data_IF_057428756927
#
_entry.id   IF_057428756927
#
_cell.length_a   1.000
_cell.length_b   1.000
_cell.length_c   1.000
_cell.angle_alpha   90.00
_cell.angle_beta   90.00
_cell.angle_gamma   90.00
#
_symmetry.space_group_name_H-M   'P 1'
#
loop_
_entity.id
_entity.type
_entity.pdbx_description
1 polymer ?
#
# COMPACT_ATOMS: atom_id res chain seq x y z
N UNK A 1 34.00 -24.55 14.54
CA UNK A 1 33.29 -25.10 13.93
C UNK A 1 31.60 -25.39 14.35
N UNK A 2 30.97 -24.98 14.33
CA UNK A 2 29.52 -25.68 14.72
C UNK A 2 28.68 -25.27 13.65
N UNK A 3 28.28 -26.01 12.71
CA UNK A 3 26.58 -25.82 12.00
C UNK A 3 25.76 -25.61 13.20
N UNK A 4 24.83 -24.78 12.80
CA UNK A 4 23.70 -24.44 13.42
C UNK A 4 22.56 -24.86 12.13
N UNK A 5 21.53 -25.75 12.04
CA UNK A 5 20.77 -25.42 11.62
C UNK A 5 19.87 -24.91 12.89
N UNK A 6 18.65 -23.93 12.43
CA UNK A 6 17.88 -23.17 12.72
C UNK A 6 16.23 -23.81 12.38
N UNK A 7 15.78 -24.50 12.91
CA UNK A 7 14.14 -24.98 13.10
C UNK A 7 13.48 -24.33 12.14
N UNK A 8 12.70 -24.79 11.17
CA UNK A 8 11.04 -24.94 10.49
C UNK A 8 10.67 -24.66 12.58
N UNK A 9 9.57 -23.55 11.36
CA UNK A 9 8.10 -23.36 12.06
C UNK A 9 7.55 -22.89 13.20
N UNK A 10 7.49 -21.38 12.35
CA UNK A 10 6.49 -20.42 12.92
C UNK A 10 5.64 -19.87 12.13
N UNK A 11 4.86 -20.20 11.73
CA UNK A 11 3.59 -20.18 10.75
C UNK A 11 3.21 -18.11 10.44
N UNK A 12 3.74 -17.17 10.79
CA UNK A 12 3.05 -16.29 10.88
C UNK A 12 2.65 -15.59 9.19
N UNK A 13 1.79 -16.31 8.63
CA UNK A 13 0.74 -15.79 7.87
C UNK A 13 0.35 -14.46 8.59
N UNK A 14 1.27 -13.57 8.54
CA UNK A 14 0.75 -12.18 9.00
C UNK A 14 0.87 -11.67 7.83
N UNK A 15 -0.75 -11.18 7.44
CA UNK A 15 -0.60 -10.38 6.19
C UNK A 15 0.27 -9.34 5.79
N UNK A 16 1.04 -9.85 4.92
CA UNK A 16 2.40 -8.57 4.54
C UNK A 16 2.44 -7.28 4.00
N UNK A 17 1.40 -6.62 4.68
CA UNK A 17 1.45 -4.93 4.70
C UNK A 17 2.66 -4.51 5.19
N UNK A 18 3.46 -3.91 3.88
CA UNK A 18 5.20 -3.51 4.50
C UNK A 18 4.87 -2.44 5.43
N UNK A 19 5.12 -2.60 7.10
CA UNK A 19 5.57 -2.21 8.22
C UNK A 19 4.62 -0.78 8.14
N UNK A 20 3.55 -1.16 9.00
CA UNK A 20 3.64 0.31 10.09
C UNK A 20 2.41 1.30 8.62
N UNK A 21 2.00 1.12 8.45
CA UNK A 21 0.36 1.59 7.61
C UNK A 21 -0.45 1.89 8.18
N UNK A 22 -0.52 3.24 8.80
CA UNK A 22 -1.64 3.93 9.65
C UNK A 22 -2.39 4.84 8.37
N UNK A 23 -3.88 4.57 8.64
CA UNK A 23 -4.73 4.87 8.19
C UNK A 23 -5.88 6.32 8.54
N UNK A 24 -5.80 7.49 8.36
CA UNK A 24 -6.21 7.73 8.82
C UNK A 24 -7.31 8.70 8.57
N UNK A 25 -8.77 9.12 8.70
CA UNK A 25 -10.08 9.56 8.58
C UNK A 25 -9.63 11.13 9.03
N UNK A 26 -9.48 12.04 7.92
CA UNK A 26 -9.82 13.43 8.84
C UNK A 26 -11.20 13.79 8.57
N UNK A 27 -11.63 14.09 9.76
CA UNK A 27 -12.60 13.90 10.30
C UNK A 27 -12.26 15.92 10.77
N UNK A 28 -13.06 16.59 11.09
CA UNK A 28 -12.81 17.90 11.39
C UNK A 28 -12.28 18.20 11.95
N UNK A 29 -11.08 19.33 12.45
CA UNK A 29 -10.23 19.85 13.39
C UNK A 29 -9.39 18.02 13.71
N UNK A 30 -8.52 17.96 12.88
CA UNK A 30 -7.73 16.80 12.88
C UNK A 30 -6.24 17.39 13.84
N UNK A 31 -7.01 17.61 15.30
CA UNK A 31 -5.87 17.03 16.24
C UNK A 31 -5.17 16.48 16.50
N UNK A 32 -3.71 16.76 16.46
CA UNK A 32 -2.59 15.66 15.92
C UNK A 32 -1.96 15.67 15.19
N UNK A 33 -2.59 16.36 13.88
CA UNK A 33 -1.65 16.10 12.62
C UNK A 33 -1.09 17.27 12.01
N UNK A 34 -0.08 18.11 12.24
CA UNK A 34 0.36 18.86 11.53
C UNK A 34 1.03 18.76 10.36
N UNK A 35 0.23 19.09 8.67
CA UNK A 35 0.86 18.89 7.74
C UNK A 35 1.41 20.68 7.72
N UNK A 36 2.87 20.59 7.56
CA UNK A 36 3.55 21.93 7.19
C UNK A 36 4.72 21.60 6.03
N UNK A 37 4.02 22.97 4.93
CA UNK A 37 4.61 22.33 3.83
C UNK A 37 4.74 20.85 3.11
N UNK A 38 6.25 20.23 3.19
CA UNK A 38 6.56 18.77 2.80
C UNK A 38 6.47 18.03 4.13
N UNK A 39 5.85 18.20 5.36
CA UNK A 39 6.49 17.53 6.95
C UNK A 39 5.28 17.00 7.09
N UNK A 40 4.91 15.90 7.68
CA UNK A 40 3.13 15.26 8.39
C UNK A 40 4.52 14.84 9.64
N UNK A 41 4.07 15.14 10.59
CA UNK A 41 4.08 15.06 11.91
C UNK A 41 2.79 14.75 12.96
N UNK A 42 3.08 13.91 13.97
CA UNK A 42 2.21 13.28 14.83
C UNK A 42 2.11 13.65 16.17
N UNK A 43 1.41 14.51 16.58
CA UNK A 43 0.91 14.34 17.85
C UNK A 43 0.22 13.93 18.82
N UNK A 44 0.55 13.71 20.16
CA UNK A 44 0.30 12.35 20.89
C UNK A 44 -1.08 12.85 21.00
N UNK A 45 -1.92 14.20 20.98
CA UNK A 45 -3.45 14.17 21.23
C UNK A 45 -4.38 14.12 19.98
N UNK A 46 -3.94 13.67 19.09
CA UNK A 46 -4.77 13.11 18.34
C UNK A 46 -5.69 12.41 17.94
N UNK A 47 -7.06 12.42 17.94
CA UNK A 47 -7.94 10.84 17.87
C UNK A 47 -7.77 10.45 16.52
N UNK A 48 -6.61 9.06 16.48
CA UNK A 48 -6.09 8.59 15.52
C UNK A 48 -6.79 7.10 15.22
N UNK A 49 -7.50 6.72 14.35
CA UNK A 49 -8.13 5.64 14.43
C UNK A 49 -7.12 4.40 13.30
N UNK A 50 -6.24 3.67 13.73
CA UNK A 50 -5.21 2.95 12.97
C UNK A 50 -6.19 2.15 12.16
N UNK A 51 -5.74 1.31 10.90
CA UNK A 51 -6.92 0.61 10.10
C UNK A 51 -6.33 -0.37 9.92
N UNK A 52 -6.57 -1.84 10.07
CA UNK A 52 -5.72 -2.71 9.15
C UNK A 52 -5.59 -2.20 7.61
N UNK A 53 -4.98 -2.42 7.02
CA UNK A 53 -3.97 -1.97 5.37
C UNK A 53 -5.63 -2.87 4.30
N UNK A 54 -5.95 -3.89 5.11
CA UNK A 54 -6.68 -4.81 3.87
C UNK A 54 -8.54 -4.53 4.03
N UNK A 55 -8.66 -3.90 5.04
CA UNK A 55 -9.98 -3.07 5.38
C UNK A 55 -9.93 -1.61 5.11
N UNK A 56 -8.85 -0.83 4.69
CA UNK A 56 -8.84 0.60 4.20
C UNK A 56 -9.71 0.35 2.45
N UNK A 57 -9.39 -0.33 1.66
CA UNK A 57 -10.45 0.23 0.45
C UNK A 57 -11.91 -0.45 0.56
N UNK A 58 -12.02 -1.07 1.87
CA UNK A 58 -13.79 -1.54 2.10
C UNK A 58 -14.42 0.13 3.02
N UNK A 59 -13.77 0.73 3.24
CA UNK A 59 -13.35 1.85 4.01
C UNK A 59 -13.55 3.19 3.58
N UNK A 60 -12.82 3.29 2.57
CA UNK A 60 -12.21 4.57 1.80
C UNK A 60 -12.49 4.62 0.48
N UNK A 61 -12.68 3.53 -0.36
CA UNK A 61 -13.22 3.03 -1.45
C UNK A 61 -14.00 3.01 -1.73
N UNK A 62 -14.74 3.66 -3.26
CA UNK A 62 -15.76 3.68 -3.71
C UNK A 62 -15.70 2.76 -5.10
N UNK A 63 -15.83 1.60 -5.63
CA UNK A 63 -15.21 1.02 -6.60
C UNK A 63 -15.81 1.40 -7.84
N UNK A 64 -15.55 1.54 -8.99
CA UNK A 64 -15.68 1.79 -10.03
C UNK A 64 -15.39 0.84 -11.36
N UNK A 65 -16.02 -0.36 -10.96
CA UNK A 65 -15.69 -1.60 -11.90
C UNK A 65 -15.54 -1.40 -13.09
N UNK A 66 -16.49 -0.44 -14.16
CA UNK A 66 -16.39 -0.38 -15.43
C UNK A 66 -14.58 0.14 -15.30
N UNK A 67 -13.94 1.04 -14.95
CA UNK A 67 -12.40 1.61 -15.39
C UNK A 67 -11.68 1.18 -14.71
N UNK A 68 -12.18 0.00 -13.88
CA UNK A 68 -10.70 -0.66 -13.06
C UNK A 68 -10.30 0.63 -12.12
N UNK A 69 -11.00 1.22 -10.89
CA UNK A 69 -10.86 2.23 -10.32
C UNK A 69 -11.55 2.04 -9.21
N UNK A 70 -10.98 3.18 -7.94
CA UNK A 70 -11.38 3.78 -6.71
C UNK A 70 -11.37 4.84 -6.64
N UNK A 71 -12.63 5.44 -6.15
CA UNK A 71 -12.61 6.56 -5.91
C UNK A 71 -12.45 6.90 -4.28
N UNK A 72 -11.86 8.06 -3.92
CA UNK A 72 -11.67 8.02 -2.40
C UNK A 72 -13.11 8.54 -1.51
N UNK A 73 -13.77 8.06 -0.79
CA UNK A 73 -14.47 9.03 -0.22
C UNK A 73 -14.33 9.93 1.03
N UNK A 74 -13.07 9.74 1.69
CA UNK A 74 -12.27 10.63 2.83
C UNK A 74 -11.57 10.59 2.91
N UNK A 75 -10.75 11.78 3.24
CA UNK A 75 -9.24 12.30 2.91
C UNK A 75 -8.89 10.68 4.14
N UNK A 76 -7.48 10.38 3.77
CA UNK A 76 -6.46 9.45 4.83
C UNK A 76 -5.50 9.30 4.38
N UNK A 77 -4.01 8.96 5.00
CA UNK A 77 -2.94 9.26 5.25
C UNK A 77 -2.37 7.92 5.35
N UNK A 78 -1.59 7.53 4.23
CA UNK A 78 -0.61 6.40 4.54
C UNK A 78 0.55 6.50 5.18
N UNK A 79 0.82 5.98 6.25
CA UNK A 79 2.67 6.42 7.22
C UNK A 79 3.36 4.84 6.32
N UNK A 80 4.52 5.06 5.92
CA UNK A 80 5.36 4.30 5.44
C UNK A 80 6.85 4.30 6.08
N UNK A 81 7.22 3.77 6.93
CA UNK A 81 8.42 3.97 7.12
C UNK A 81 9.65 5.80 7.67
N UNK A 82 9.65 6.37 6.29
CA UNK A 82 9.92 7.70 6.74
C UNK A 82 9.40 8.85 6.13
N UNK A 83 8.09 8.14 5.32
CA UNK A 83 7.39 8.73 4.62
C UNK A 83 5.54 8.86 4.84
N UNK A 84 4.84 9.82 4.79
CA UNK A 84 3.35 10.00 4.41
C UNK A 84 3.16 10.20 3.15
N UNK A 85 2.00 9.67 2.70
CA UNK A 85 0.94 9.66 1.66
C UNK A 85 -0.12 9.98 2.26
N UNK A 86 -0.61 11.64 1.86
CA UNK A 86 -1.64 12.08 1.78
C UNK A 86 -2.38 12.12 0.37
N UNK A 87 -3.93 11.22 0.92
CA UNK A 87 -4.72 10.70 -0.53
C UNK A 87 -6.11 11.69 -0.26
N UNK A 88 -6.03 12.61 -1.04
CA UNK A 88 -7.46 13.43 -0.69
C UNK A 88 -9.03 12.96 -1.06
N UNK A 89 -9.89 13.05 -0.73
CA UNK A 89 -11.13 12.72 -1.20
C UNK A 89 -11.37 12.66 -2.08
N UNK A 90 -12.31 12.15 -3.27
CA UNK A 90 -12.28 12.47 -4.82
C UNK A 90 -11.45 11.75 -5.59
N UNK A 91 -9.82 11.38 -5.08
CA UNK A 91 -9.31 10.71 -5.65
C UNK A 91 -9.58 9.65 -6.57
N UNK A 92 -8.97 9.70 -7.74
CA UNK A 92 -9.34 8.66 -8.34
C UNK A 92 -8.14 7.62 -8.21
N UNK A 93 -8.18 6.69 -7.98
CA UNK A 93 -6.96 5.63 -7.98
C UNK A 93 -7.01 4.30 -8.94
N UNK A 94 -6.38 4.51 -10.25
CA UNK A 94 -6.48 3.17 -10.82
C UNK A 94 -6.17 1.50 -9.74
N UNK A 95 -6.61 0.58 -9.77
CA UNK A 95 -6.78 -0.24 -9.24
C UNK A 95 -6.11 -1.30 -10.05
N UNK A 96 -5.17 -2.64 -10.42
CA UNK A 96 -4.81 -3.64 -10.91
C UNK A 96 -4.33 -4.41 -9.48
N UNK A 97 -4.20 -5.84 -10.24
CA UNK A 97 -4.23 -6.84 -9.51
C UNK A 97 -3.06 -7.81 -9.99
N UNK A 98 -2.26 -8.77 -9.32
CA UNK A 98 -1.13 -9.42 -9.43
C UNK A 98 -1.38 -11.15 -8.93
N UNK A 99 -1.73 -12.26 -9.62
CA UNK A 99 -1.81 -13.24 -9.01
C UNK A 99 -1.16 -14.60 -9.81
N UNK A 100 -0.37 -15.31 -8.74
CA UNK A 100 0.72 -16.14 -9.30
C UNK A 100 1.05 -16.96 -7.83
N UNK A 101 1.60 -18.55 -8.22
CA UNK A 101 1.65 -19.17 -7.06
C UNK A 101 2.88 -18.38 -5.78
N UNK A 102 3.49 -18.06 -6.53
CA UNK A 102 4.49 -16.78 -5.64
C UNK A 102 4.79 -16.12 -6.29
N UNK A 103 4.57 -14.58 -5.08
CA UNK A 103 4.72 -13.04 -5.67
C UNK A 103 5.93 -12.75 -4.87
N UNK A 104 6.74 -11.68 -5.38
CA UNK A 104 7.72 -11.17 -4.20
C UNK A 104 7.69 -9.29 -5.16
N UNK A 105 7.44 -8.39 -4.45
CA UNK A 105 6.57 -7.47 -4.69
C UNK A 105 7.98 -6.67 -4.21
N UNK A 106 8.35 -5.66 -5.38
CA UNK A 106 9.30 -5.27 -5.50
C UNK A 106 9.58 -3.58 -5.13
N UNK A 107 8.50 -2.78 -5.23
CA UNK A 107 8.07 -1.77 -5.45
C UNK A 107 7.25 -0.90 -3.74
N UNK A 108 7.50 0.22 -3.49
CA UNK A 108 6.74 0.52 -1.70
C UNK A 108 6.00 1.46 -1.83
N UNK A 109 4.64 1.48 -1.59
CA UNK A 109 3.75 2.65 -1.36
C UNK A 109 4.98 4.18 -1.04
N UNK A 110 4.02 5.16 -1.92
CA UNK A 110 4.94 6.28 -2.17
C UNK A 110 5.76 6.15 -3.34
N UNK A 111 6.24 5.42 -3.43
CA UNK A 111 7.15 5.25 -4.92
C UNK A 111 6.69 5.81 -6.28
N UNK A 112 7.10 6.65 -7.43
CA UNK A 112 6.93 6.35 -8.54
C UNK A 112 6.96 5.05 -9.39
N UNK A 113 5.76 4.99 -10.05
CA UNK A 113 5.87 3.60 -11.14
C UNK A 113 5.70 4.39 -12.63
N UNK A 114 6.72 3.95 -13.16
CA UNK A 114 6.45 3.83 -14.35
C UNK A 114 5.24 2.67 -15.30
N UNK A 115 5.17 2.91 -16.45
CA UNK A 115 4.55 2.05 -17.23
C UNK A 115 5.11 0.87 -17.82
N UNK A 116 5.57 -0.17 -17.49
CA UNK A 116 6.36 -1.01 -18.00
C UNK A 116 7.05 -1.59 -17.47
N UNK A 117 7.50 -0.76 -16.42
CA UNK A 117 8.69 -0.64 -14.91
C UNK A 117 8.37 -1.94 -14.32
N UNK A 118 9.42 -2.69 -14.10
CA UNK A 118 9.10 -4.13 -13.14
C UNK A 118 8.70 -3.76 -11.75
N UNK A 119 7.47 -4.13 -11.15
CA UNK A 119 7.19 -4.02 -9.84
C UNK A 119 7.14 -5.37 -8.92
N UNK A 120 7.11 -6.26 -9.69
CA UNK A 120 7.63 -7.46 -9.11
C UNK A 120 7.72 -9.15 -9.39
N UNK A 121 8.25 -9.89 -9.09
CA UNK A 121 8.62 -11.00 -9.91
C UNK A 121 7.74 -11.80 -8.86
N UNK A 122 7.35 -13.35 -10.06
CA UNK A 122 6.93 -14.57 -9.73
C UNK A 122 7.85 -15.89 -9.86
N UNK A 123 7.78 -16.66 -9.16
CA UNK A 123 8.29 -18.25 -9.31
C UNK A 123 6.96 -19.01 -9.29
N UNK A 124 7.23 -19.92 -10.40
CA UNK A 124 5.95 -20.90 -10.37
C UNK A 124 6.51 -21.75 -9.77
N UNK A 125 5.55 -23.17 -8.91
CA UNK A 125 6.04 -24.33 -8.81
C UNK A 125 6.87 -25.51 -9.18
N UNK A 126 7.30 -24.62 -10.62
CA UNK A 126 8.06 -25.39 -11.23
C UNK A 126 9.45 -25.14 -11.49
N UNK A 127 9.64 -23.72 -10.88
CA UNK A 127 11.02 -22.86 -10.35
C UNK A 127 11.25 -21.82 -11.74
N UNK A 128 10.32 -21.91 -12.55
CA UNK A 128 9.91 -20.49 -13.54
C UNK A 128 9.84 -19.38 -13.12
N UNK A 129 10.80 -18.23 -13.19
CA UNK A 129 10.77 -16.75 -12.82
C UNK A 129 10.36 -16.10 -13.89
N UNK A 130 9.64 -15.54 -13.43
CA UNK A 130 9.00 -14.04 -14.56
C UNK A 130 9.12 -12.67 -13.71
N UNK A 131 9.51 -11.51 -14.56
CA UNK A 131 9.27 -10.59 -14.23
C UNK A 131 7.95 -10.12 -14.69
N UNK A 132 7.50 -9.01 -13.48
CA UNK A 132 6.07 -8.66 -13.59
C UNK A 132 6.03 -6.52 -13.51
N UNK A 133 5.44 -6.70 -14.70
CA UNK A 133 5.30 -5.09 -15.17
C UNK A 133 4.11 -4.42 -14.79
N UNK A 134 4.65 -2.58 -14.27
CA UNK A 134 3.19 -2.23 -14.26
C UNK A 134 2.57 -2.25 -15.19
N UNK A 135 1.10 -2.42 -15.26
CA UNK A 135 0.65 -1.19 -17.17
C UNK A 135 -0.10 -0.31 -16.75
N UNK A 136 0.31 0.20 -15.88
CA UNK A 136 0.03 1.76 -15.43
C UNK A 136 1.33 2.47 -14.85
N UNK A 137 0.67 3.89 -15.09
CA UNK A 137 1.96 5.10 -14.26
C UNK A 137 1.45 6.08 -13.74
N UNK A 138 2.31 5.98 -12.24
CA UNK A 138 1.68 7.12 -11.29
C UNK A 138 2.13 6.97 -10.23
N UNK A 139 1.75 7.42 -9.26
CA UNK A 139 2.31 7.63 -7.83
C UNK A 139 1.43 6.19 -6.70
N UNK A 140 2.53 5.12 -6.14
CA UNK A 140 1.68 3.63 -6.09
C UNK A 140 0.92 4.31 -4.36
N UNK A 141 0.13 4.13 -3.88
CA UNK A 141 -0.48 4.73 -2.68
C UNK A 141 -0.59 3.42 -1.94
N UNK A 142 -1.07 2.43 -2.73
CA UNK A 142 -1.51 0.95 -1.26
C UNK A 142 -0.81 0.12 -2.12
N UNK A 143 -0.35 -1.18 -1.40
CA UNK A 143 -0.28 -2.70 -2.05
C UNK A 143 -0.80 -3.73 -0.73
N UNK A 144 -2.03 -4.16 -0.98
CA UNK A 144 -2.31 -5.44 -0.13
C UNK A 144 -2.14 -6.61 -0.48
N UNK A 145 -2.07 -7.72 0.37
CA UNK A 145 -2.21 -8.92 -0.24
C UNK A 145 -3.44 -9.49 0.19
N UNK A 146 -3.74 -10.29 -0.98
CA UNK A 146 -5.42 -10.43 -0.76
C UNK A 146 -5.04 -12.07 0.31
N UNK A 147 -5.79 -12.10 1.40
CA UNK A 147 -5.88 -12.86 2.73
C UNK A 147 -6.94 -14.51 1.97
N UNK A 148 -7.65 -13.74 1.07
CA UNK A 148 -8.95 -15.40 0.84
C UNK A 148 -7.94 -16.08 -0.69
N UNK A 149 -7.17 -14.88 -0.84
CA UNK A 149 -7.36 -15.75 -2.35
C UNK A 149 -5.88 -17.51 -2.25
N UNK A 150 -6.18 -18.36 -2.68
CA UNK A 150 -4.89 -20.05 -2.32
C UNK A 150 -3.48 -19.27 -3.23
N UNK A 151 -3.49 -18.29 -3.79
CA UNK A 151 -2.15 -18.31 -4.33
C UNK A 151 -2.22 -16.82 -4.02
N UNK A 152 -0.47 -16.43 -3.92
CA UNK A 152 -0.37 -14.83 -3.71
C UNK A 152 -0.72 -13.90 -4.98
N UNK A 153 -1.69 -12.97 -4.74
CA UNK A 153 -2.23 -12.15 -5.08
C UNK A 153 -2.44 -10.70 -4.33
N UNK A 154 -1.31 -9.79 -4.80
CA UNK A 154 -1.55 -8.56 -4.56
C UNK A 154 -2.67 -7.90 -5.24
N UNK A 155 -2.99 -6.69 -5.00
CA UNK A 155 -3.80 -5.38 -5.33
C UNK A 155 -3.18 -4.13 -4.94
N UNK A 156 -2.87 -3.23 -6.20
CA UNK A 156 -2.06 -2.27 -6.01
C UNK A 156 -3.14 -1.23 -6.44
N UNK A 157 -2.89 -0.11 -5.95
CA UNK A 157 -3.73 1.25 -5.94
C UNK A 157 -2.64 2.19 -6.61
N UNK A 158 -3.30 2.96 -7.53
CA UNK A 158 -2.07 3.95 -8.29
C UNK A 158 -2.92 5.33 -8.43
N UNK A 159 -2.18 6.61 -7.87
CA UNK A 159 -2.65 8.04 -8.50
C UNK A 159 -2.47 8.39 -9.91
N UNK A 160 -3.05 8.12 -10.48
CA UNK A 160 -2.60 8.69 -11.78
C UNK A 160 -2.54 10.12 -12.33
N UNK A 161 -3.57 10.71 -11.39
CA UNK A 161 -3.59 11.94 -11.10
C UNK A 161 -2.51 13.16 -10.50
N UNK A 162 -1.87 12.52 -9.78
CA UNK A 162 -1.15 12.91 -8.93
C UNK A 162 -1.71 13.97 -8.05
N UNK A 163 -2.85 13.79 -7.34
CA UNK A 163 -3.27 14.51 -6.49
C UNK A 163 -3.04 13.91 -4.87
N UNK A 164 -2.65 12.63 -4.61
CA UNK A 164 -1.94 12.34 -3.61
C UNK A 164 -0.35 13.11 -3.53
N UNK A 165 -0.03 12.91 -2.27
CA UNK A 165 1.32 13.71 -1.88
C UNK A 165 2.10 13.24 -1.32
N UNK A 166 3.41 13.38 -1.33
CA UNK A 166 4.44 12.27 -0.60
C UNK A 166 4.84 13.31 0.46
N UNK A 167 4.64 13.07 1.42
CA UNK A 167 5.44 14.02 2.72
C UNK A 167 6.72 13.47 3.39
N UNK A 168 7.70 13.87 4.03
CA UNK A 168 8.67 13.43 4.84
C UNK A 168 8.02 12.99 6.20
N UNK A 169 8.45 12.14 6.94
CA UNK A 169 7.69 11.70 8.64
C UNK A 169 8.69 12.99 9.23
N UNK A 170 8.34 13.58 10.28
CA UNK A 170 9.14 14.14 11.41
C UNK A 170 8.75 13.63 12.68
N UNK A 171 9.87 13.38 13.41
CA UNK A 171 9.68 12.31 14.29
C UNK A 171 9.53 13.34 15.68
#
# INVERSE_FOLDING_TARGET
MWLTLLSRGESDLATRCFAEQFFHQIEGNAQGLELKDEECSFSKEGNFKELPCEEVPHIFFEYIEKENSAKVKADFIVVVQDKCILVPKGSLLKTFSIEYSMVRIRVTEGEPIEKWSEIASSISKKGIYRRLRSPIEGLLVLVYQDPLSKTDRYVLYVDTNNQAKVLRKNE
#
